data_IF_830043420604
#
_entry.id   IF_830043420604
#
_cell.length_a   1.000
_cell.length_b   1.000
_cell.length_c   1.000
_cell.angle_alpha   90.00
_cell.angle_beta   90.00
_cell.angle_gamma   90.00
#
_symmetry.space_group_name_H-M   'P 1'
#
loop_
_entity.id
_entity.type
_entity.pdbx_description
1 polymer ?
#
# COMPACT_ATOMS: atom_id res chain seq x y z
N UNK A 1 14.68 -33.85 -17.18
CA UNK A 1 14.67 -32.98 -15.84
C UNK A 1 13.12 -31.62 -15.72
N UNK A 2 12.57 -31.98 -15.16
CA UNK A 2 11.30 -31.01 -14.85
C UNK A 2 12.24 -29.94 -14.90
N UNK A 3 11.49 -28.46 -15.55
CA UNK A 3 12.44 -27.18 -15.37
C UNK A 3 11.75 -26.34 -14.18
N UNK A 4 12.62 -26.03 -13.02
CA UNK A 4 12.45 -25.01 -11.74
C UNK A 4 11.56 -23.97 -12.64
N UNK A 5 10.20 -23.41 -12.30
CA UNK A 5 9.30 -22.69 -12.60
C UNK A 5 9.63 -21.30 -12.06
N UNK A 6 10.28 -21.58 -10.77
CA UNK A 6 10.85 -20.21 -9.83
C UNK A 6 11.76 -19.57 -10.93
N UNK A 7 12.46 -20.18 -10.97
CA UNK A 7 13.93 -19.64 -12.11
C UNK A 7 13.29 -19.83 -13.33
N UNK A 8 12.54 -20.28 -13.85
CA UNK A 8 11.77 -19.67 -15.22
C UNK A 8 10.95 -18.11 -15.29
N UNK A 9 10.66 -18.46 -14.19
CA UNK A 9 9.52 -16.83 -13.59
C UNK A 9 10.36 -15.36 -13.70
N UNK A 10 11.55 -16.02 -13.12
CA UNK A 10 12.58 -14.75 -12.84
C UNK A 10 13.62 -14.60 -14.05
N UNK A 11 14.11 -15.71 -15.12
CA UNK A 11 14.17 -15.26 -15.93
C UNK A 11 13.18 -14.26 -16.80
N UNK A 12 11.89 -14.93 -16.68
CA UNK A 12 10.96 -13.83 -17.35
C UNK A 12 10.94 -12.58 -17.21
N UNK A 13 10.86 -12.71 -15.81
CA UNK A 13 11.04 -11.10 -15.30
C UNK A 13 12.28 -10.53 -15.98
N UNK A 14 13.58 -10.86 -16.06
CA UNK A 14 14.58 -9.80 -16.75
C UNK A 14 14.41 -9.67 -17.84
N UNK A 15 13.72 -10.62 -18.39
CA UNK A 15 13.64 -10.22 -20.10
C UNK A 15 13.02 -9.18 -20.30
N UNK A 16 11.74 -9.16 -19.59
CA UNK A 16 10.51 -8.13 -19.89
C UNK A 16 11.19 -6.94 -19.48
N UNK A 17 12.18 -6.95 -18.85
CA UNK A 17 13.32 -5.81 -18.12
C UNK A 17 12.89 -5.07 -16.63
N UNK A 18 12.10 -6.04 -15.73
CA UNK A 18 11.89 -6.09 -13.96
C UNK A 18 13.14 -6.60 -13.51
N UNK A 19 13.14 -5.87 -12.15
CA UNK A 19 14.23 -6.36 -11.19
C UNK A 19 13.89 -7.51 -10.21
N UNK A 20 13.92 -8.74 -10.44
CA UNK A 20 13.09 -9.61 -9.13
C UNK A 20 13.71 -9.74 -8.20
N UNK A 21 15.09 -8.67 -8.00
CA UNK A 21 15.35 -9.04 -6.66
C UNK A 21 15.71 -7.64 -6.12
N UNK A 22 15.63 -7.37 -4.71
CA UNK A 22 16.06 -6.07 -4.16
C UNK A 22 17.79 -5.96 -4.13
N UNK A 23 18.00 -5.17 -4.65
CA UNK A 23 19.22 -4.89 -4.13
C UNK A 23 19.93 -4.65 -2.82
N UNK A 24 21.66 -5.18 -2.42
CA UNK A 24 21.55 -4.37 -0.87
C UNK A 24 21.35 -3.89 -0.44
N UNK A 25 21.87 -2.59 -0.75
CA UNK A 25 21.48 -1.01 -0.51
C UNK A 25 19.59 -1.36 -0.29
N UNK A 26 18.54 -1.64 -1.27
CA UNK A 26 17.28 -1.72 -0.45
C UNK A 26 16.98 -2.62 0.94
N UNK A 27 17.85 -3.04 0.52
CA UNK A 27 17.52 -4.46 1.94
C UNK A 27 18.16 -3.66 3.12
N UNK A 28 19.10 -2.89 2.93
CA UNK A 28 19.48 -1.92 3.89
C UNK A 28 18.93 -0.82 4.68
N UNK A 29 18.17 -0.54 3.66
CA UNK A 29 16.93 0.49 3.97
C UNK A 29 16.06 0.54 4.92
N UNK A 30 15.78 -1.04 4.74
CA UNK A 30 14.74 -1.58 5.78
C UNK A 30 15.32 -1.41 7.30
N UNK A 31 16.16 -1.36 7.47
CA UNK A 31 16.71 -1.32 8.94
C UNK A 31 16.37 0.22 9.47
N UNK A 32 15.63 1.48 8.44
CA UNK A 32 15.32 2.36 8.43
C UNK A 32 14.03 2.57 9.24
N UNK A 33 13.55 1.78 8.11
CA UNK A 33 11.98 1.42 8.61
C UNK A 33 11.60 2.02 10.30
N UNK A 34 9.98 2.91 10.28
CA UNK A 34 9.83 3.23 11.33
C UNK A 34 11.18 3.92 11.86
N UNK A 35 11.66 4.62 11.59
CA UNK A 35 13.39 5.47 11.87
C UNK A 35 12.70 6.94 11.47
N UNK A 36 12.16 7.42 10.44
CA UNK A 36 12.07 8.32 9.37
C UNK A 36 11.36 9.78 10.58
N UNK A 37 11.48 10.68 10.57
CA UNK A 37 10.91 11.73 11.34
C UNK A 37 9.69 11.95 11.00
N UNK A 38 8.60 11.90 11.44
CA UNK A 38 7.78 12.77 11.04
C UNK A 38 7.49 14.15 10.19
N UNK A 39 7.49 14.26 8.53
CA UNK A 39 7.73 14.96 8.60
C UNK A 39 6.45 16.79 9.18
N UNK A 40 5.81 16.61 9.62
CA UNK A 40 5.02 17.49 11.21
C UNK A 40 3.60 17.85 10.36
N UNK A 41 3.61 17.19 9.03
CA UNK A 41 2.11 17.35 8.32
C UNK A 41 1.05 16.90 9.45
N UNK A 42 0.06 18.01 9.57
CA UNK A 42 -0.80 17.67 10.63
C UNK A 42 -1.79 15.91 10.58
N UNK A 43 -1.90 15.11 11.29
CA UNK A 43 -2.78 13.98 11.15
C UNK A 43 -4.03 14.37 11.62
N UNK A 44 -5.02 13.62 11.20
CA UNK A 44 -6.45 13.59 11.58
C UNK A 44 -6.51 11.95 12.12
N UNK A 45 -7.02 12.23 13.56
CA UNK A 45 -7.35 10.95 14.00
C UNK A 45 -8.79 10.31 13.71
N UNK A 46 -8.52 9.34 13.11
CA UNK A 46 -9.64 8.59 12.57
C UNK A 46 -9.91 7.13 12.60
N UNK A 47 -9.26 6.30 14.00
CA UNK A 47 -8.89 5.20 14.32
C UNK A 47 -10.46 5.15 14.98
N UNK A 48 -11.56 6.02 15.29
CA UNK A 48 -12.93 5.66 15.61
C UNK A 48 -13.62 5.15 14.53
N UNK A 49 -13.29 5.01 13.29
CA UNK A 49 -14.34 4.46 12.48
C UNK A 49 -14.09 3.13 12.06
N UNK A 50 -15.20 2.62 12.06
CA UNK A 50 -15.41 1.03 11.73
C UNK A 50 -14.57 0.63 10.26
N UNK A 51 -13.68 0.97 9.99
CA UNK A 51 -12.67 0.78 8.85
C UNK A 51 -12.95 -0.98 8.57
N UNK A 52 -13.10 -1.47 6.79
CA UNK A 52 -12.29 -2.75 6.32
C UNK A 52 -12.19 -2.49 5.60
N UNK A 53 -11.38 -3.68 5.13
CA UNK A 53 -10.70 -4.33 3.32
C UNK A 53 -11.76 -5.24 3.00
N UNK A 54 -11.48 -5.25 1.50
CA UNK A 54 -11.92 -5.75 0.36
C UNK A 54 -10.85 -6.51 0.26
N UNK A 55 -10.14 -7.86 0.82
CA UNK A 55 -9.45 -8.40 0.41
C UNK A 55 -9.86 -10.00 0.50
N UNK A 56 -9.17 -11.19 0.28
CA UNK A 56 -9.35 -12.39 1.02
C UNK A 56 -8.73 -12.18 2.22
N UNK A 57 -9.34 -13.77 3.23
CA UNK A 57 -9.32 -14.04 4.32
C UNK A 57 -7.30 -14.25 4.77
N UNK A 58 -6.70 -14.31 3.86
CA UNK A 58 -5.21 -14.78 4.14
C UNK A 58 -4.49 -13.39 3.82
N UNK A 59 -4.81 -12.49 3.02
CA UNK A 59 -4.27 -11.22 2.62
C UNK A 59 -3.51 -10.57 3.51
N UNK A 60 -2.16 -10.57 3.61
CA UNK A 60 -1.14 -9.65 4.32
C UNK A 60 -0.59 -8.27 4.10
N UNK A 61 -0.83 -8.00 3.05
CA UNK A 61 -0.88 -6.29 2.50
C UNK A 61 -1.93 -5.71 2.30
N UNK A 62 -2.44 -5.42 3.02
CA UNK A 62 -3.88 -4.55 3.38
C UNK A 62 -3.48 -3.14 3.03
N UNK A 63 -3.55 -2.16 1.38
CA UNK A 63 -2.83 -1.45 1.36
C UNK A 63 -3.83 -0.24 1.25
N UNK A 64 -5.16 -0.47 1.22
CA UNK A 64 -6.17 0.01 1.25
C UNK A 64 -7.85 -0.35 2.41
N UNK A 65 -8.19 0.50 3.21
CA UNK A 65 -9.65 0.36 3.96
C UNK A 65 -10.42 1.32 3.61
N UNK A 66 -12.10 1.12 3.56
CA UNK A 66 -12.89 2.23 3.52
C UNK A 66 -13.48 1.64 4.91
N UNK A 67 -14.63 3.21 5.03
CA UNK A 67 -15.67 3.20 5.74
C UNK A 67 -16.27 4.30 4.80
N UNK A 68 -17.73 3.72 5.06
CA UNK A 68 -18.73 4.72 4.19
C UNK A 68 -19.86 4.84 5.66
N UNK A 69 -20.57 6.18 5.27
CA UNK A 69 -22.11 6.42 6.42
C UNK A 69 -22.80 7.17 5.36
N UNK A 70 -24.38 6.09 5.79
CA UNK A 70 -25.55 6.42 4.66
C UNK A 70 -26.19 8.77 5.28
N UNK A 71 -25.95 9.13 4.65
CA UNK A 71 -26.55 10.70 5.02
C UNK A 71 -27.90 10.85 4.97
N UNK A 72 -28.59 11.46 5.71
CA UNK A 72 -30.06 12.01 5.34
C UNK A 72 -30.70 12.16 4.24
N UNK A 73 -29.78 12.86 3.75
CA UNK A 73 -30.71 12.92 1.87
C UNK A 73 -30.18 11.97 1.00
N UNK A 74 -29.93 10.85 1.65
CA UNK A 74 -29.40 9.92 0.81
C UNK A 74 -28.36 9.42 0.15
N UNK A 75 -27.49 10.40 0.05
CA UNK A 75 -25.62 10.06 -0.50
C UNK A 75 -25.52 9.18 0.89
N UNK A 76 -23.87 9.56 0.17
CA UNK A 76 -23.13 8.87 1.11
C UNK A 76 -21.49 9.53 1.50
N UNK A 77 -21.24 9.65 2.77
CA UNK A 77 -20.05 9.95 2.60
C UNK A 77 -18.84 8.76 2.70
N UNK A 78 -17.94 8.84 2.53
CA UNK A 78 -16.89 8.04 1.65
C UNK A 78 -15.72 7.93 2.38
N UNK A 79 -14.71 7.38 3.24
CA UNK A 79 -13.49 7.83 3.12
C UNK A 79 -12.47 6.21 2.78
N UNK A 80 -11.84 6.43 2.28
CA UNK A 80 -10.68 5.73 1.81
C UNK A 80 -9.46 5.94 2.86
N UNK A 81 -8.85 5.10 2.85
CA UNK A 81 -7.74 4.97 3.73
C UNK A 81 -6.45 4.16 2.76
N UNK A 82 -5.77 5.09 2.33
CA UNK A 82 -4.80 4.08 1.69
C UNK A 82 -3.19 4.37 2.50
N UNK A 83 -2.73 2.88 2.59
CA UNK A 83 -1.36 3.41 3.60
C UNK A 83 -0.09 4.02 2.98
N UNK A 84 0.43 4.69 4.02
CA UNK A 84 1.69 5.94 3.76
C UNK A 84 2.63 5.29 3.44
N UNK A 85 2.87 4.97 2.49
CA UNK A 85 4.40 4.01 2.57
C UNK A 85 5.38 5.42 2.37
N UNK A 86 5.02 6.33 2.06
CA UNK A 86 5.92 7.70 2.01
C UNK A 86 6.51 8.24 3.23
N UNK A 87 5.73 7.66 4.37
CA UNK A 87 5.87 7.85 5.76
C UNK A 87 7.11 6.97 6.15
N UNK A 88 7.18 5.73 5.53
CA UNK A 88 8.43 5.01 5.83
C UNK A 88 9.31 4.67 4.56
N UNK A 89 9.21 5.05 3.29
CA UNK A 89 10.19 5.32 2.50
C UNK A 89 10.71 6.12 1.62
N UNK A 90 11.08 6.76 2.00
CA UNK A 90 12.20 8.29 1.49
C UNK A 90 12.39 8.67 0.00
N UNK A 91 11.80 9.32 -0.19
CA UNK A 91 12.03 9.40 -1.88
C UNK A 91 13.61 9.42 -2.26
N UNK A 92 14.03 9.13 -3.63
CA UNK A 92 14.93 8.62 -3.65
C UNK A 92 16.12 7.81 -2.98
N UNK A 93 15.25 7.21 -1.82
CA UNK A 93 16.04 5.94 -1.33
C UNK A 93 16.30 4.73 -2.49
N UNK A 94 16.97 3.62 -2.16
CA UNK A 94 17.35 2.76 -2.64
C UNK A 94 15.81 1.49 -2.83
N UNK A 95 14.86 1.67 -2.00
CA UNK A 95 13.59 1.19 -2.02
C UNK A 95 12.85 1.44 -2.70
N UNK A 96 12.43 2.77 -3.22
CA UNK A 96 11.85 3.88 -4.01
C UNK A 96 12.24 3.75 -5.04
N UNK A 97 13.54 3.96 -5.29
CA UNK A 97 14.42 3.59 -7.17
C UNK A 97 13.77 2.08 -7.11
N UNK A 98 13.94 1.19 -6.56
CA UNK A 98 13.39 0.07 -6.77
C UNK A 98 11.65 -0.65 -7.17
N UNK A 99 11.20 0.30 -6.27
CA UNK A 99 9.72 0.68 -6.47
C UNK A 99 9.54 1.07 -7.86
N UNK A 100 10.36 2.11 -8.46
CA UNK A 100 9.63 2.75 -9.11
C UNK A 100 10.07 2.31 -10.77
N UNK A 101 11.46 1.47 -10.38
CA UNK A 101 11.46 0.46 -11.24
C UNK A 101 10.80 -0.62 -11.68
N UNK A 102 10.28 -1.62 -10.82
CA UNK A 102 8.84 -2.49 -10.92
C UNK A 102 7.94 -1.85 -11.09
N UNK A 103 7.01 -0.80 -10.24
CA UNK A 103 6.10 -0.09 -10.55
C UNK A 103 4.99 -1.23 -10.13
N UNK A 104 4.84 -2.64 -10.13
CA UNK A 104 3.85 -3.47 -9.86
C UNK A 104 4.38 -4.38 -9.11
N UNK A 105 3.73 -4.99 -8.44
CA UNK A 105 4.23 -6.85 -7.97
C UNK A 105 3.54 -7.36 -8.62
N UNK A 106 4.11 -8.57 -9.19
CA UNK A 106 4.03 -9.57 -10.30
C UNK A 106 3.49 -10.93 -9.51
N UNK A 107 2.32 -11.11 -9.82
CA UNK A 107 1.86 -12.56 -9.12
C UNK A 107 2.06 -13.74 -10.51
N UNK A 108 3.23 -14.56 -10.24
CA UNK A 108 3.15 -15.49 -10.94
C UNK A 108 2.40 -16.84 -9.91
N UNK A 109 2.40 -18.55 -10.93
CA UNK A 109 1.55 -19.58 -10.24
C UNK A 109 3.08 -19.95 -9.10
N UNK A 110 4.18 -19.57 -9.42
CA UNK A 110 5.23 -20.32 -8.80
C UNK A 110 5.50 -19.49 -7.61
N UNK A 111 5.79 -17.95 -7.91
CA UNK A 111 6.65 -17.07 -6.92
C UNK A 111 6.19 -15.38 -7.31
N UNK A 112 5.77 -14.94 -6.01
CA UNK A 112 5.44 -13.27 -6.53
C UNK A 112 6.89 -12.80 -5.90
N UNK A 113 6.82 -11.92 -6.94
CA UNK A 113 8.16 -10.62 -7.47
C UNK A 113 7.54 -9.09 -6.41
N UNK A 114 7.13 -9.03 -5.13
CA UNK A 114 6.88 -7.67 -4.64
C UNK A 114 7.51 -6.48 -4.94
N UNK A 115 7.10 -5.41 -5.43
CA UNK A 115 7.02 -4.29 -5.64
C UNK A 115 8.00 -3.75 -4.48
N UNK A 116 7.36 -3.62 -3.42
CA UNK A 116 7.99 -3.52 -1.94
C UNK A 116 8.58 -4.24 -1.26
N UNK A 117 9.37 -4.80 -0.46
CA UNK A 117 10.08 -5.67 0.84
C UNK A 117 8.81 -5.87 1.64
N UNK A 118 8.80 -7.50 1.52
CA UNK A 118 7.52 -7.64 2.62
C UNK A 118 7.73 -7.34 4.11
N UNK A 119 8.94 -7.18 4.65
CA UNK A 119 8.50 -5.93 5.83
C UNK A 119 7.93 -4.76 5.81
N UNK A 120 7.89 -4.60 4.84
CA UNK A 120 7.30 -2.88 4.27
C UNK A 120 5.41 -3.62 4.27
N UNK A 121 5.30 -4.10 3.12
CA UNK A 121 3.67 -4.43 2.08
C UNK A 121 3.27 -4.87 2.99
N UNK A 122 3.87 -6.04 3.89
CA UNK A 122 2.85 -6.73 4.95
C UNK A 122 3.25 -6.61 6.39
N UNK A 123 4.15 -5.88 6.39
CA UNK A 123 4.60 -5.53 7.77
C UNK A 123 4.30 -3.88 8.10
N UNK A 124 5.09 -2.69 8.07
CA UNK A 124 5.33 -1.41 8.75
C UNK A 124 4.26 -1.05 8.16
N UNK A 125 3.47 -1.30 6.72
CA UNK A 125 2.85 0.02 6.55
C UNK A 125 1.06 -0.40 6.11
N UNK A 126 1.27 -2.01 6.38
CA UNK A 126 0.01 -3.00 5.99
C UNK A 126 -0.72 -2.47 7.43
N UNK A 127 -2.65 -2.42 6.61
CA UNK A 127 -3.18 -1.63 7.54
C UNK A 127 -4.41 -2.62 8.51
N UNK A 128 -3.60 -3.41 8.88
CA UNK A 128 -3.99 -4.37 9.56
C UNK A 128 -4.94 -4.06 10.79
N UNK A 129 -5.95 -4.81 11.41
CA UNK A 129 -6.65 -4.49 12.92
C UNK A 129 -5.71 -4.25 13.97
N UNK A 130 -6.20 -3.75 14.83
CA UNK A 130 -5.46 -3.41 16.21
C UNK A 130 -4.06 -2.69 16.25
N UNK A 131 -3.84 -2.54 15.07
CA UNK A 131 -2.47 -1.52 15.15
C UNK A 131 -3.09 -0.27 14.60
N UNK A 132 -2.35 1.03 15.04
CA UNK A 132 -1.86 2.48 14.75
C UNK A 132 -1.02 2.13 13.37
N UNK A 133 -2.05 2.88 12.02
CA UNK A 133 -1.24 2.97 11.03
C UNK A 133 -1.30 4.78 10.22
N UNK A 134 0.39 5.22 9.27
CA UNK A 134 -0.49 6.59 8.78
C UNK A 134 -1.13 6.02 7.32
N UNK A 135 -2.00 6.64 7.00
CA UNK A 135 -2.75 6.86 5.58
C UNK A 135 -3.10 8.21 5.20
N UNK A 136 -2.97 7.77 4.01
CA UNK A 136 -3.58 9.02 3.01
C UNK A 136 -4.93 9.02 3.24
N UNK A 137 -5.42 9.54 3.27
CA UNK A 137 -7.26 9.15 3.19
C UNK A 137 -7.85 9.91 1.92
N UNK A 138 -9.09 9.54 1.43
CA UNK A 138 -9.38 10.21 0.33
C UNK A 138 -10.97 10.30 1.06
N UNK A 139 -11.37 11.68 1.13
CA UNK A 139 -13.09 12.04 1.72
C UNK A 139 -13.48 12.42 0.56
N UNK A 140 -14.76 11.42 0.35
CA UNK A 140 -16.08 12.01 -0.93
C UNK A 140 -17.15 11.96 -0.18
N UNK A 141 -17.84 13.05 -0.46
CA UNK A 141 -19.31 13.30 -0.36
C UNK A 141 -19.95 12.88 -1.88
N UNK A 142 -20.83 12.23 -1.82
CA UNK A 142 -21.86 11.14 -2.94
C UNK A 142 -23.02 11.41 -3.09
N UNK A 143 -23.77 12.13 -3.99
CA UNK A 143 -25.24 12.57 -3.91
C UNK A 143 -26.19 10.84 -3.91
N UNK A 144 -27.23 11.50 -3.53
CA UNK A 144 -27.88 10.00 -4.08
C UNK A 144 -28.09 9.37 -5.17
N UNK A 145 -27.34 10.37 -6.43
CA UNK A 145 -27.52 10.08 -7.73
C UNK A 145 -26.54 9.48 -7.75
N UNK A 146 -25.36 9.59 -7.07
CA UNK A 146 -23.98 8.56 -7.29
C UNK A 146 -22.85 9.82 -7.74
N UNK A 147 -23.47 11.34 -7.93
CA UNK A 147 -22.63 12.51 -8.24
C UNK A 147 -21.30 12.44 -7.14
N UNK A 148 -20.10 13.03 -7.30
CA UNK A 148 -19.13 13.56 -6.48
C UNK A 148 -19.83 15.38 -6.24
N UNK A 149 -20.14 15.16 -5.16
CA UNK A 149 -20.42 16.84 -4.66
C UNK A 149 -19.48 17.20 -4.14
N UNK A 150 -18.32 16.54 -3.32
CA UNK A 150 -17.04 17.33 -2.95
C UNK A 150 -16.03 16.06 -2.48
N UNK A 151 -14.67 16.45 -2.07
CA UNK A 151 -13.70 15.89 -2.46
C UNK A 151 -12.77 16.62 -1.32
N UNK A 152 -11.92 15.86 -0.49
CA UNK A 152 -11.15 16.26 0.50
C UNK A 152 -9.84 14.90 0.25
N UNK A 153 -8.17 15.49 0.40
CA UNK A 153 -7.27 14.94 0.83
C UNK A 153 -6.49 14.87 2.12
N UNK A 154 -6.15 14.19 3.20
CA UNK A 154 -5.55 14.33 4.07
C UNK A 154 -4.62 13.03 4.45
N UNK A 155 -3.65 13.09 5.60
CA UNK A 155 -3.17 11.89 6.40
C UNK A 155 -3.70 12.29 7.73
#
# INVERSE_FOLDING_TARGET
>A
MTPDLRELARQVMLDDGFDPDFTAAARADLRNVGKHPDNGAPLRDLRGLLWSSIDNDDTRDLDQVEYAEQLEDGGYQLWIGVADVDAEVPKGSAIDAHAAAQTTTVYTGAVIFPMLPLELSAGATSLFEDVERKAVVVEMSIGSNGELKSSDVYR
#
